data_IF_705222302215
#
_entry.id   IF_705222302215
#
_cell.length_a   1.000
_cell.length_b   1.000
_cell.length_c   1.000
_cell.angle_alpha   90.00
_cell.angle_beta   90.00
_cell.angle_gamma   90.00
#
_symmetry.space_group_name_H-M   'P 1'
#
loop_
_entity.id
_entity.type
_entity.pdbx_description
1 polymer ?
#
# COMPACT_ATOMS: atom_id res chain seq x y z
N UNK A 1 9.39 -3.00 11.19
CA UNK A 1 8.37 -4.16 10.20
C UNK A 1 6.88 -4.08 11.30
N UNK A 2 6.04 -5.34 10.80
CA UNK A 2 5.51 -5.57 12.28
C UNK A 2 5.32 -7.10 11.68
N UNK A 3 3.98 -8.18 12.03
CA UNK A 3 4.52 -9.18 11.39
C UNK A 3 5.70 -10.35 12.74
N UNK A 4 5.09 -11.25 12.50
CA UNK A 4 4.88 -12.60 13.19
C UNK A 4 6.28 -13.33 12.35
N UNK A 5 6.61 -12.59 11.12
CA UNK A 5 7.71 -13.10 10.39
C UNK A 5 8.51 -12.00 9.63
N UNK A 6 9.56 -11.20 10.84
CA UNK A 6 10.85 -10.38 10.37
C UNK A 6 11.50 -10.73 9.29
N UNK A 7 12.11 -12.06 9.04
CA UNK A 7 12.73 -11.90 7.70
C UNK A 7 11.84 -11.75 6.46
N UNK A 8 10.61 -12.43 6.24
CA UNK A 8 9.54 -11.79 5.17
C UNK A 8 9.76 -10.22 4.96
N UNK A 9 9.68 -9.48 6.03
CA UNK A 9 9.43 -7.99 5.69
C UNK A 9 11.07 -7.45 5.71
N UNK A 10 11.94 -7.88 5.88
CA UNK A 10 13.46 -7.84 5.76
C UNK A 10 13.17 -7.56 3.96
N UNK A 11 13.33 -9.09 3.35
CA UNK A 11 13.18 -9.48 2.10
C UNK A 11 12.58 -8.43 1.08
N UNK A 12 11.41 -8.22 1.69
CA UNK A 12 10.16 -7.11 0.89
C UNK A 12 10.89 -5.62 1.08
N UNK A 13 11.43 -5.17 2.25
CA UNK A 13 12.39 -4.15 2.60
C UNK A 13 13.49 -3.66 1.52
N UNK A 14 14.19 -5.16 0.96
CA UNK A 14 15.19 -5.16 0.68
C UNK A 14 15.29 -5.12 -1.07
N UNK A 15 14.41 -5.82 -1.46
CA UNK A 15 13.60 -5.98 -2.89
C UNK A 15 12.73 -4.64 -3.25
N UNK A 16 12.32 -3.83 -2.55
CA UNK A 16 11.76 -2.64 -3.23
C UNK A 16 13.25 -1.75 -2.86
N UNK A 17 13.67 -1.96 -2.18
CA UNK A 17 15.11 -0.73 -2.30
C UNK A 17 16.19 -0.94 -2.94
N UNK A 18 16.20 -2.25 -3.69
CA UNK A 18 17.20 -2.50 -4.48
C UNK A 18 16.62 -2.13 -5.90
N UNK A 19 14.91 -2.32 -6.10
CA UNK A 19 14.56 -2.56 -7.75
C UNK A 19 14.86 -0.88 -7.92
N UNK A 20 15.83 -1.58 -9.58
CA UNK A 20 16.34 -0.64 -9.94
C UNK A 20 15.82 0.69 -11.18
N UNK A 21 14.61 1.04 -11.42
CA UNK A 21 13.53 1.41 -12.17
C UNK A 21 13.15 2.70 -11.44
N UNK A 22 12.86 2.67 -9.90
CA UNK A 22 12.31 3.42 -9.07
C UNK A 22 12.53 3.37 -7.85
N UNK A 23 13.03 4.34 -6.99
CA UNK A 23 13.57 4.48 -5.79
C UNK A 23 12.30 4.51 -4.53
N UNK A 24 12.29 3.10 -4.02
CA UNK A 24 11.54 3.16 -2.80
C UNK A 24 11.48 3.54 -1.79
N UNK A 25 11.19 4.52 -0.74
CA UNK A 25 11.66 4.89 0.94
C UNK A 25 10.55 3.94 1.85
N UNK A 26 11.12 2.60 2.18
CA UNK A 26 10.25 1.81 3.01
C UNK A 26 10.33 1.89 4.59
N UNK A 27 9.47 2.11 5.44
CA UNK A 27 9.32 2.02 6.54
C UNK A 27 8.29 0.74 6.88
N UNK A 28 8.54 0.41 7.97
CA UNK A 28 7.92 -0.83 8.55
C UNK A 28 7.55 -0.91 10.01
N UNK A 29 6.84 -1.57 10.31
CA UNK A 29 5.96 -0.88 12.21
C UNK A 29 5.61 -1.86 13.38
N UNK A 30 6.37 -2.48 14.29
CA UNK A 30 5.99 -3.30 15.59
C UNK A 30 4.19 -3.10 16.03
N UNK A 31 3.39 -2.80 15.01
CA UNK A 31 1.92 -2.20 15.28
C UNK A 31 0.96 -1.82 15.12
N UNK A 32 -0.41 -1.90 14.28
CA UNK A 32 -0.95 -0.77 13.71
C UNK A 32 -0.64 0.18 14.15
N UNK A 33 -0.78 0.30 15.42
CA UNK A 33 -1.21 1.98 15.95
C UNK A 33 0.53 2.45 15.47
N UNK A 34 1.58 2.10 15.70
CA UNK A 34 3.07 2.44 15.60
C UNK A 34 2.88 2.58 13.83
N UNK A 35 2.05 1.69 12.87
CA UNK A 35 2.09 1.92 11.27
C UNK A 35 1.25 2.97 11.07
N UNK A 36 0.25 3.43 11.92
CA UNK A 36 -0.81 4.77 11.83
C UNK A 36 0.14 5.99 12.06
N UNK A 37 0.67 5.75 13.23
CA UNK A 37 1.76 6.67 13.86
C UNK A 37 2.78 7.42 13.06
N UNK A 38 3.38 6.25 12.27
CA UNK A 38 4.25 6.71 10.88
C UNK A 38 3.88 6.87 9.79
N UNK A 39 2.52 6.51 9.16
CA UNK A 39 1.97 6.53 8.31
C UNK A 39 1.60 8.46 8.45
N UNK A 40 1.10 9.03 8.98
CA UNK A 40 1.03 10.30 9.69
C UNK A 40 1.92 11.59 8.78
N UNK A 41 3.03 10.86 9.55
CA UNK A 41 4.32 11.85 9.73
C UNK A 41 4.95 11.60 8.10
N UNK A 42 5.05 10.05 7.71
CA UNK A 42 5.74 9.60 6.03
C UNK A 42 5.20 10.19 5.32
N UNK A 43 3.55 9.96 5.45
CA UNK A 43 3.10 10.41 3.90
C UNK A 43 3.25 9.06 3.09
N UNK A 44 3.01 8.29 3.26
CA UNK A 44 3.09 6.94 1.99
C UNK A 44 2.45 7.71 1.03
N UNK A 45 2.88 6.62 -0.45
CA UNK A 45 1.91 6.72 -1.05
C UNK A 45 1.28 5.02 -1.54
N UNK A 46 1.80 4.11 -0.36
CA UNK A 46 0.88 2.49 -0.07
C UNK A 46 1.44 2.53 0.84
N UNK A 47 0.52 1.52 1.13
CA UNK A 47 0.26 0.93 2.79
C UNK A 47 0.14 -0.90 2.37
N UNK A 48 0.93 -1.51 2.85
CA UNK A 48 0.76 -3.23 2.60
C UNK A 48 0.32 -3.22 4.21
N UNK A 49 -0.98 -4.22 4.65
CA UNK A 49 -1.13 -4.29 5.84
C UNK A 49 -0.94 -5.92 5.19
N UNK A 50 -0.74 -6.68 6.98
CA UNK A 50 -1.19 -8.29 6.43
C UNK A 50 -2.37 -8.62 7.36
N UNK A 51 -3.39 -9.48 6.69
CA UNK A 51 -4.45 -10.28 6.83
C UNK A 51 -4.35 -10.78 8.10
N UNK A 52 -3.32 -11.43 8.65
CA UNK A 52 -3.51 -12.10 9.83
C UNK A 52 -3.47 -11.09 11.48
N UNK A 53 -3.76 -9.59 10.89
CA UNK A 53 -4.89 -8.97 11.90
C UNK A 53 -6.43 -8.94 11.78
N UNK A 54 -7.03 -9.10 12.46
CA UNK A 54 -8.78 -9.42 12.67
C UNK A 54 -9.19 -8.35 12.01
N UNK A 55 -10.17 -8.70 11.45
CA UNK A 55 -11.11 -7.70 10.08
C UNK A 55 -11.43 -6.44 11.09
N UNK A 56 -11.64 -5.97 12.31
CA UNK A 56 -12.11 -5.12 12.54
C UNK A 56 -11.23 -3.92 12.74
N UNK A 57 -9.86 -4.37 13.18
CA UNK A 57 -8.71 -3.66 13.33
C UNK A 57 -8.15 -3.22 12.03
N UNK A 58 -8.03 -4.36 11.39
CA UNK A 58 -7.85 -3.53 9.57
C UNK A 58 -8.69 -2.84 9.28
N UNK A 59 -10.15 -2.76 9.01
CA UNK A 59 -11.27 -1.80 8.66
C UNK A 59 -11.27 -0.53 9.43
N UNK A 60 -10.67 -0.34 10.50
CA UNK A 60 -10.85 0.59 11.38
C UNK A 60 -9.56 1.88 11.12
N UNK A 61 -8.61 1.01 10.35
CA UNK A 61 -7.26 1.46 10.40
C UNK A 61 -7.12 1.83 8.63
N UNK A 62 -7.94 1.29 8.04
CA UNK A 62 -8.26 1.97 6.27
C UNK A 62 -9.37 3.16 6.37
N UNK A 63 -10.10 2.82 7.34
CA UNK A 63 -11.13 4.43 8.04
C UNK A 63 -9.96 5.38 8.13
N UNK A 64 -8.84 5.12 9.13
CA UNK A 64 -8.32 6.22 10.06
C UNK A 64 -7.52 6.99 8.81
N UNK A 65 -6.74 5.92 7.58
CA UNK A 65 -5.93 6.27 6.43
C UNK A 65 -6.65 6.65 5.41
N UNK A 66 -8.02 6.73 5.23
CA UNK A 66 -8.98 7.42 4.31
C UNK A 66 -9.45 9.14 4.82
N UNK A 67 -10.08 9.25 5.83
CA UNK A 67 -10.46 10.32 6.85
C UNK A 67 -9.11 11.01 6.96
N UNK A 68 -7.99 10.48 6.62
CA UNK A 68 -6.76 11.72 7.06
C UNK A 68 -6.23 12.53 6.17
N UNK A 69 -5.89 13.77 6.16
CA UNK A 69 -5.54 14.42 4.86
C UNK A 69 -4.22 14.02 4.79
N UNK A 70 -3.30 13.35 5.07
CA UNK A 70 -1.90 13.19 5.07
C UNK A 70 -1.90 11.08 4.65
N UNK A 71 -2.78 10.66 4.68
CA UNK A 71 -2.40 9.50 4.28
C UNK A 71 -3.24 8.93 3.08
N UNK A 72 -4.80 9.79 2.97
CA UNK A 72 -6.11 9.11 2.05
C UNK A 72 -5.81 8.84 0.92
N UNK A 73 -4.81 9.36 0.51
CA UNK A 73 -3.94 9.00 -1.51
C UNK A 73 -3.30 7.57 -0.98
N UNK A 74 -3.14 6.94 -0.26
CA UNK A 74 -2.23 6.32 -0.36
C UNK A 74 -2.65 4.73 -0.52
N UNK A 75 -3.09 4.30 -1.49
CA UNK A 75 -3.26 2.97 -2.31
C UNK A 75 -2.89 1.86 -0.35
N UNK A 76 -4.37 1.17 -0.27
CA UNK A 76 -3.92 0.16 0.85
C UNK A 76 -4.05 -1.23 0.41
N UNK A 77 -3.38 -2.44 0.27
CA UNK A 77 -3.35 -3.28 -0.15
C UNK A 77 -3.36 -4.26 1.27
N UNK A 78 -3.41 -5.33 1.53
CA UNK A 78 -3.65 -6.45 1.71
C UNK A 78 -2.89 -7.79 1.53
N UNK A 79 -1.75 -8.35 2.86
CA UNK A 79 -1.59 -9.28 2.42
C UNK A 79 -1.86 -10.67 3.25
N UNK A 80 -2.38 -11.34 2.04
CA UNK A 80 -2.88 -12.88 2.80
C UNK A 80 -2.11 -14.03 3.14
N UNK A 81 -2.27 -14.72 3.72
CA UNK A 81 -1.56 -16.42 3.60
C UNK A 81 -2.02 -17.10 2.81
N UNK A 82 -3.51 -17.41 2.12
CA UNK A 82 -4.13 -18.12 1.41
C UNK A 82 -5.26 -17.20 0.16
N UNK A 83 -5.44 -18.08 -0.67
CA UNK A 83 -6.62 -17.27 -1.82
C UNK A 83 -8.45 -17.72 -1.61
N UNK A 84 -8.03 -18.76 -0.21
CA UNK A 84 -9.63 -19.22 0.38
C UNK A 84 -10.14 -18.47 0.75
N UNK A 85 -10.03 -17.56 2.14
CA UNK A 85 -10.35 -16.61 2.75
C UNK A 85 -11.24 -15.34 2.10
N UNK A 86 -12.26 -15.49 1.90
CA UNK A 86 -13.19 -14.20 0.92
C UNK A 86 -13.13 -12.71 2.21
N UNK A 87 -11.81 -12.08 2.82
CA UNK A 87 -11.95 -11.28 3.38
C UNK A 87 -11.88 -9.91 2.36
N UNK A 88 -12.97 -9.64 2.09
CA UNK A 88 -13.36 -8.41 1.05
C UNK A 88 -13.58 -7.13 1.76
N UNK A 89 -12.64 -6.86 2.14
CA UNK A 89 -12.91 -5.25 3.16
C UNK A 89 -13.10 -3.96 2.49
N UNK A 90 -14.05 -2.87 2.40
CA UNK A 90 -13.96 -2.02 1.44
C UNK A 90 -12.89 -1.06 1.66
N UNK A 91 -12.25 -0.62 0.45
CA UNK A 91 -11.23 0.91 0.88
C UNK A 91 -9.79 -0.06 0.42
N UNK A 92 -9.78 -1.35 0.49
CA UNK A 92 -8.38 -2.00 -0.16
C UNK A 92 -8.43 -2.31 -1.61
N UNK A 93 -7.43 -1.55 -2.00
CA UNK A 93 -7.23 -1.32 -3.53
C UNK A 93 -6.67 -2.77 -4.41
N UNK A 94 -6.02 -3.68 -3.31
CA UNK A 94 -5.22 -4.86 -4.11
C UNK A 94 -5.07 -5.98 -2.75
N UNK A 95 -5.14 -7.55 -3.07
CA UNK A 95 -5.38 -8.01 -2.14
C UNK A 95 -3.78 -8.88 -2.71
N UNK A 96 -2.72 -9.08 -2.10
CA UNK A 96 -1.36 -9.66 -2.03
C UNK A 96 -1.12 -11.44 -1.20
N UNK A 97 -0.50 -12.56 -1.92
CA UNK A 97 -0.90 -13.64 -1.43
C UNK A 97 0.70 -13.90 -1.08
N UNK A 98 0.89 -14.29 0.21
CA UNK A 98 2.52 -14.07 0.81
C UNK A 98 3.47 -15.32 0.03
N UNK A 99 3.02 -16.03 -0.53
CA UNK A 99 3.71 -16.82 -1.63
C UNK A 99 4.15 -16.52 -2.85
N UNK A 100 3.43 -15.72 -3.00
CA UNK A 100 3.53 -14.69 -4.78
C UNK A 100 4.71 -13.45 -4.30
N UNK A 101 4.45 -12.80 -3.31
CA UNK A 101 5.45 -11.86 -3.39
C UNK A 101 6.75 -11.56 -2.71
N UNK A 102 7.31 -13.04 -2.85
CA UNK A 102 8.73 -12.99 -2.98
C UNK A 102 9.42 -12.83 -3.84
N UNK A 103 8.95 -12.37 -5.23
CA UNK A 103 9.74 -12.31 -6.50
C UNK A 103 9.63 -10.68 -6.90
N UNK A 104 10.60 -10.61 -8.23
CA UNK A 104 10.34 -9.03 -8.39
C UNK A 104 9.20 -8.72 -9.00
N UNK A 105 8.01 -9.01 -9.09
CA UNK A 105 6.66 -8.63 -9.34
C UNK A 105 6.17 -7.68 -7.82
N UNK A 106 6.41 -7.71 -6.68
CA UNK A 106 6.06 -6.56 -5.71
C UNK A 106 6.53 -5.48 -6.28
N UNK A 107 7.54 -4.81 -6.37
CA UNK A 107 7.92 -3.61 -7.02
C UNK A 107 6.83 -3.59 -7.84
N UNK A 108 6.75 -4.06 -9.05
CA UNK A 108 5.07 -3.64 -9.83
C UNK A 108 3.78 -3.76 -9.18
N UNK A 109 3.57 -5.01 -8.77
CA UNK A 109 2.20 -4.69 -7.63
C UNK A 109 2.24 -3.42 -6.95
N UNK A 110 3.07 -2.87 -6.31
CA UNK A 110 2.91 -1.91 -5.73
C UNK A 110 3.29 -0.33 -6.05
N UNK A 111 3.57 -0.27 -7.56
CA UNK A 111 3.38 0.88 -8.49
C UNK A 111 1.99 0.75 -9.22
N UNK A 112 1.46 -0.21 -9.32
CA UNK A 112 0.12 -0.84 -10.11
C UNK A 112 -1.30 0.19 -8.68
N UNK A 113 -0.82 -0.51 -7.64
CA UNK A 113 -1.60 -0.11 -6.43
C UNK A 113 -1.74 1.01 -6.62
N UNK A 114 -0.44 2.34 -6.34
CA UNK A 114 -0.43 3.62 -6.62
C UNK A 114 -0.96 4.00 -7.37
N UNK A 115 -1.22 3.65 -8.61
CA UNK A 115 -1.49 4.25 -9.71
C UNK A 115 -3.42 4.14 -9.67
N UNK A 116 -3.85 3.01 -9.47
CA UNK A 116 -5.10 1.91 -9.55
C UNK A 116 -5.68 3.43 -8.11
N UNK A 117 -5.24 3.95 -7.05
CA UNK A 117 -5.93 4.57 -5.79
C UNK A 117 -6.06 6.08 -6.45
N UNK A 118 -4.46 6.40 -7.36
CA UNK A 118 -4.87 7.96 -8.05
C UNK A 118 -5.70 7.85 -9.35
N UNK A 119 -6.24 6.57 -9.84
CA UNK A 119 -7.30 6.47 -10.56
C UNK A 119 -8.51 6.94 -9.91
N UNK A 120 -8.42 5.82 -8.84
CA UNK A 120 -10.18 5.99 -8.24
C UNK A 120 -10.27 7.52 -7.53
N UNK A 121 -9.37 7.91 -6.76
CA UNK A 121 -9.25 9.30 -6.77
C UNK A 121 -9.56 10.52 -7.70
N UNK A 122 -9.13 10.12 -8.80
CA UNK A 122 -9.36 11.06 -9.74
C UNK A 122 -10.85 10.57 -10.46
N UNK A 123 -11.21 9.72 -10.31
CA UNK A 123 -12.72 9.48 -10.68
C UNK A 123 -13.84 9.83 -10.07
N UNK A 124 -13.20 9.73 -8.24
CA UNK A 124 -14.81 10.54 -7.72
C UNK A 124 -13.99 12.15 -7.79
N UNK A 125 -13.06 12.55 -8.09
CA UNK A 125 -13.12 14.27 -8.71
C UNK A 125 -13.80 14.06 -10.42
N UNK A 126 -13.43 13.76 -10.96
CA UNK A 126 -14.59 13.69 -12.22
C UNK A 126 -15.61 13.60 -12.58
N UNK A 127 -16.41 12.68 -11.59
CA UNK A 127 -17.90 12.49 -11.36
C UNK A 127 -18.17 13.45 -10.74
N UNK A 128 -17.21 14.45 -10.03
CA UNK A 128 -17.73 15.76 -9.59
C UNK A 128 -17.14 17.02 -10.10
N UNK A 129 -16.88 16.56 -11.18
CA UNK A 129 -16.12 18.08 -11.99
C UNK A 129 -15.48 17.53 -13.26
N UNK A 130 -16.38 17.54 -14.23
CA UNK A 130 -16.38 17.11 -15.50
C UNK A 130 -15.03 17.17 -16.58
N UNK A 131 -14.82 16.00 -16.90
CA UNK A 131 -13.99 15.42 -18.49
C UNK A 131 -12.84 16.73 -18.67
N UNK A 132 -11.67 16.02 -18.55
CA UNK A 132 -10.40 16.23 -19.46
C UNK A 132 -9.98 14.57 -19.40
N UNK A 133 -8.97 14.09 -20.53
CA UNK A 133 -8.13 12.70 -20.56
C UNK A 133 -6.70 13.27 -20.39
N UNK A 134 -5.59 12.39 -20.37
CA UNK A 134 -4.41 12.32 -19.86
C UNK A 134 -4.11 11.02 -19.36
N UNK A 135 -2.81 10.98 -20.33
CA UNK A 135 -2.11 9.36 -20.08
C UNK A 135 -1.25 9.05 -18.99
N UNK A 136 -1.13 8.38 -18.30
CA UNK A 136 -0.42 8.13 -16.72
C UNK A 136 0.28 6.99 -16.84
N UNK A 137 1.24 6.70 -17.06
CA UNK A 137 2.85 5.79 -17.15
C UNK A 137 3.84 6.96 -16.04
N UNK A 138 3.50 6.54 -14.48
CA UNK A 138 4.27 7.26 -14.03
C UNK A 138 5.82 7.16 -14.89
N UNK A 139 6.01 8.86 -15.16
CA UNK A 139 7.67 8.44 -15.98
C UNK A 139 8.67 8.41 -14.80
N UNK A 140 10.08 8.52 -15.11
CA UNK A 140 11.17 7.89 -14.24
C UNK A 140 11.58 9.29 -13.49
N UNK A 141 10.45 9.99 -12.83
CA UNK A 141 10.86 11.30 -12.07
C UNK A 141 11.47 10.73 -11.06
N UNK A 142 12.62 11.70 -10.54
CA UNK A 142 13.76 11.32 -9.52
C UNK A 142 12.77 11.11 -8.18
N UNK A 143 11.26 11.46 -7.95
CA UNK A 143 10.80 11.24 -7.36
C UNK A 143 10.29 10.19 -6.63
N UNK A 144 10.99 9.72 -5.30
CA UNK A 144 11.22 8.07 -4.19
C UNK A 144 9.46 8.25 -4.02
N UNK A 145 9.10 6.76 -4.36
CA UNK A 145 8.13 6.33 -3.57
C UNK A 145 8.10 5.77 -2.51
N UNK A 146 7.61 5.85 -1.69
CA UNK A 146 6.82 5.98 0.07
C UNK A 146 6.08 4.60 0.35
N UNK A 147 6.02 4.17 0.76
CA UNK A 147 6.09 2.78 1.60
C UNK A 147 5.62 2.37 2.42
N UNK A 148 4.63 2.23 3.40
CA UNK A 148 4.33 1.86 4.91
C UNK A 148 3.96 0.39 4.86
N UNK A 149 4.34 -0.51 5.38
CA UNK A 149 4.11 -1.86 5.68
C UNK A 149 4.16 -2.16 7.00
N UNK A 150 2.67 -2.64 7.52
CA UNK A 150 2.36 -3.31 8.53
C UNK A 150 1.84 -4.64 8.17
N UNK A 151 1.80 -5.09 9.39
CA UNK A 151 1.78 -6.86 9.69
C UNK A 151 1.54 -7.39 10.92
#
# INVERSE_FOLDING_TARGET
MIGNNPREMGCLSIHLRNFKWKRFAVNATFDLKEGWRIAQYFKPDYILIDGSFGERLISGFIDQVRQHKSTRMASVALLKEDSGTQLMIPGVQDYLLKDNIVSDTFAYDVLNGIVLKMHEDEEQVYNLAGSHKVSWLPASTGIKKKVVIAN
#
